data_IF_759569495096
#
_entry.id   IF_759569495096
#
_cell.length_a   1.000
_cell.length_b   1.000
_cell.length_c   1.000
_cell.angle_alpha   90.00
_cell.angle_beta   90.00
_cell.angle_gamma   90.00
#
_symmetry.space_group_name_H-M   'P 1'
#
loop_
_entity.id
_entity.type
_entity.pdbx_description
1 polymer ?
#
# COMPACT_ATOMS: atom_id res chain seq x y z
N UNK A 1 40.07 -29.47 49.97
CA UNK A 1 40.88 -29.83 48.92
C UNK A 1 40.33 -30.39 48.28
N UNK A 2 41.24 -30.37 46.61
CA UNK A 2 40.30 -30.77 45.41
C UNK A 2 38.99 -29.81 44.89
N UNK A 3 39.05 -28.59 44.41
CA UNK A 3 39.72 -28.38 42.75
C UNK A 3 38.65 -28.30 41.80
N UNK A 4 37.92 -27.40 41.05
CA UNK A 4 37.62 -27.07 39.81
C UNK A 4 37.69 -28.35 38.71
N UNK A 5 36.54 -28.40 37.86
CA UNK A 5 36.52 -28.53 36.92
C UNK A 5 34.69 -27.38 35.92
N UNK A 6 35.00 -26.42 35.42
CA UNK A 6 34.38 -26.40 34.59
C UNK A 6 33.41 -27.13 33.72
N UNK A 7 32.82 -27.05 33.08
CA UNK A 7 32.49 -25.61 32.19
C UNK A 7 31.17 -25.70 31.63
N UNK A 8 30.93 -24.16 31.09
CA UNK A 8 29.77 -24.05 29.67
C UNK A 8 29.11 -25.08 28.97
N UNK A 9 27.81 -25.29 30.14
CA UNK A 9 27.09 -26.02 29.06
C UNK A 9 25.39 -25.14 28.68
N UNK A 10 25.70 -24.70 28.53
CA UNK A 10 24.28 -23.65 27.93
C UNK A 10 24.74 -22.99 26.85
N UNK A 11 24.68 -23.40 25.93
CA UNK A 11 24.96 -22.97 24.45
C UNK A 11 24.18 -24.18 23.53
N UNK A 12 23.05 -24.41 23.72
CA UNK A 12 22.51 -25.43 22.32
C UNK A 12 21.00 -24.92 23.13
N UNK A 13 20.38 -23.56 23.30
CA UNK A 13 19.49 -23.56 22.80
C UNK A 13 19.52 -22.55 21.31
N UNK A 14 19.25 -22.76 20.76
CA UNK A 14 19.08 -22.06 19.40
C UNK A 14 17.40 -20.53 19.54
N UNK A 15 17.93 -19.89 20.49
CA UNK A 15 16.94 -18.80 20.56
C UNK A 15 17.51 -18.01 18.91
N UNK A 16 16.78 -18.53 18.04
CA UNK A 16 16.32 -18.28 17.02
C UNK A 16 14.61 -19.27 16.35
N UNK A 17 13.88 -18.29 17.27
CA UNK A 17 12.71 -18.01 16.08
C UNK A 17 13.02 -16.21 15.62
N UNK A 18 14.09 -16.95 14.76
CA UNK A 18 13.82 -15.70 13.56
C UNK A 18 12.51 -15.46 13.11
N UNK A 19 11.71 -14.76 13.44
CA UNK A 19 10.41 -14.43 12.25
C UNK A 19 11.23 -14.24 10.68
N UNK A 20 11.25 -15.45 10.20
CA UNK A 20 11.84 -15.72 8.69
C UNK A 20 10.82 -15.26 8.45
N UNK A 21 11.07 -13.92 7.88
CA UNK A 21 10.68 -12.76 6.74
C UNK A 21 10.17 -13.49 5.90
N UNK A 22 8.95 -13.70 4.84
CA UNK A 22 8.70 -14.88 4.00
C UNK A 22 9.78 -14.51 2.62
N UNK A 23 10.48 -15.66 1.99
CA UNK A 23 11.32 -15.19 1.14
C UNK A 23 10.66 -14.29 -0.10
N UNK A 24 9.76 -13.75 0.06
CA UNK A 24 9.22 -12.73 -0.47
C UNK A 24 8.50 -11.42 0.13
N UNK A 25 9.07 -11.34 1.21
CA UNK A 25 9.07 -9.92 2.30
C UNK A 25 9.36 -8.84 1.48
N UNK A 26 8.49 -8.12 1.03
CA UNK A 26 8.55 -6.76 0.71
C UNK A 26 8.78 -6.87 -1.29
N UNK A 27 8.27 -7.84 -1.41
CA UNK A 27 8.05 -8.18 -3.00
C UNK A 27 6.04 -8.50 -3.67
N UNK A 28 6.23 -7.54 -4.50
CA UNK A 28 4.86 -7.86 -5.15
C UNK A 28 5.44 -8.86 -6.36
N UNK A 29 6.36 -9.39 -6.81
CA UNK A 29 6.35 -10.26 -7.99
C UNK A 29 6.09 -11.58 -7.10
N UNK A 30 6.05 -12.49 -7.94
CA UNK A 30 5.73 -14.41 -7.07
C UNK A 30 5.90 -15.15 -8.53
N UNK A 31 7.10 -15.69 -8.38
CA UNK A 31 7.01 -17.29 -9.16
C UNK A 31 5.46 -17.94 -8.96
N UNK A 32 5.53 -18.89 -10.09
CA UNK A 32 4.52 -19.88 -10.22
C UNK A 32 5.01 -20.99 -8.73
N UNK A 33 4.05 -21.15 -8.05
CA UNK A 33 3.85 -22.19 -6.85
C UNK A 33 5.15 -21.53 -5.71
N UNK A 34 5.33 -19.97 -5.63
CA UNK A 34 5.85 -19.77 -4.11
C UNK A 34 4.61 -18.50 -3.43
N UNK A 35 5.11 -18.44 -2.32
CA UNK A 35 3.70 -17.92 -1.51
C UNK A 35 3.66 -16.54 -2.03
N UNK A 36 2.24 -16.58 -1.86
CA UNK A 36 2.00 -15.01 -2.45
C UNK A 36 2.44 -14.05 -1.12
N UNK A 37 3.00 -13.19 -1.20
CA UNK A 37 3.17 -12.03 -0.30
C UNK A 37 1.30 -10.63 -0.21
N UNK A 38 0.89 -11.41 0.76
CA UNK A 38 -0.88 -10.83 0.82
C UNK A 38 -0.61 -9.55 1.37
N UNK A 39 0.56 -8.85 2.36
CA UNK A 39 -0.31 -8.07 2.72
C UNK A 39 -0.17 -6.40 2.71
N UNK A 40 0.41 -6.75 1.01
CA UNK A 40 0.49 -5.50 0.45
C UNK A 40 -0.64 -5.27 -0.92
N UNK A 41 -1.10 -6.11 -1.03
CA UNK A 41 -2.61 -6.92 -1.71
C UNK A 41 -3.94 -6.08 -1.55
N UNK A 42 -4.13 -5.05 -2.77
CA UNK A 42 -4.98 -4.26 -2.77
C UNK A 42 -4.34 -2.58 -2.17
N UNK A 43 -3.42 -2.26 -1.75
CA UNK A 43 -2.71 -1.09 -1.88
C UNK A 43 -3.03 -0.44 -2.92
N UNK A 44 -2.47 -0.95 -4.30
CA UNK A 44 -3.48 -0.20 -6.20
C UNK A 44 -4.31 0.01 -5.65
N UNK A 45 -5.36 -0.64 -5.29
CA UNK A 45 -6.68 -0.57 -5.42
C UNK A 45 -7.52 0.48 -4.72
N UNK A 46 -7.03 0.47 -3.26
CA UNK A 46 -7.33 1.56 -2.07
C UNK A 46 -6.56 2.83 -2.84
N UNK A 47 -5.34 2.84 -3.35
CA UNK A 47 -4.72 3.83 -3.86
C UNK A 47 -5.78 4.41 -5.23
N UNK A 48 -6.11 3.50 -6.02
CA UNK A 48 -6.53 4.17 -7.14
C UNK A 48 -7.91 4.59 -7.06
N UNK A 49 -9.08 4.20 -5.80
CA UNK A 49 -10.38 4.49 -5.14
C UNK A 49 -10.15 5.58 -4.97
N UNK A 50 -9.03 6.10 -3.53
CA UNK A 50 -8.91 7.77 -3.35
C UNK A 50 -8.57 8.36 -3.87
N UNK A 51 -7.84 8.08 -5.37
CA UNK A 51 -7.34 9.55 -6.01
C UNK A 51 -9.08 9.58 -6.87
N UNK A 52 -9.19 8.41 -7.18
CA UNK A 52 -10.94 8.48 -8.17
C UNK A 52 -11.70 9.24 -7.45
N UNK A 53 -11.93 9.06 -5.94
CA UNK A 53 -13.12 9.60 -5.17
C UNK A 53 -12.61 11.66 -4.93
N UNK A 54 -11.41 11.48 -4.69
CA UNK A 54 -11.05 13.02 -4.68
C UNK A 54 -11.47 13.65 -5.44
N UNK A 55 -11.26 13.30 -7.19
CA UNK A 55 -11.34 13.80 -8.23
C UNK A 55 -12.50 13.84 -9.13
N UNK A 56 -13.51 12.38 -8.29
CA UNK A 56 -15.08 12.88 -8.26
C UNK A 56 -15.99 13.79 -7.25
N UNK A 57 -15.70 14.32 -6.32
CA UNK A 57 -15.56 14.75 -5.20
C UNK A 57 -15.15 16.17 -5.45
N UNK A 58 -14.62 16.79 -5.84
CA UNK A 58 -13.85 17.95 -6.24
C UNK A 58 -12.59 18.25 -4.60
N UNK A 59 -12.07 16.80 -4.12
CA UNK A 59 -11.68 17.91 -2.69
C UNK A 59 -10.15 18.05 -3.62
N UNK A 60 -9.15 18.82 -2.73
CA UNK A 60 -8.57 18.91 -3.02
C UNK A 60 -7.22 18.20 -2.60
N UNK A 61 -6.43 17.85 -3.75
CA UNK A 61 -5.74 16.82 -4.04
C UNK A 61 -4.60 17.17 -2.80
N UNK A 62 -4.31 15.82 -2.26
CA UNK A 62 -3.25 15.37 -0.97
C UNK A 62 -1.76 14.06 -1.70
N UNK A 63 -0.97 14.75 -1.45
CA UNK A 63 -0.22 13.94 -1.55
C UNK A 63 -0.32 12.25 -1.01
N UNK A 64 -0.35 11.60 -1.52
CA UNK A 64 -0.74 9.78 -1.05
C UNK A 64 0.79 9.50 -0.40
N UNK A 65 1.64 9.13 -0.98
CA UNK A 65 3.07 9.13 -0.48
C UNK A 65 3.27 8.83 1.03
N UNK A 66 3.01 10.08 1.51
CA UNK A 66 3.12 9.84 3.40
C UNK A 66 1.99 8.60 3.87
N UNK A 67 1.04 8.48 3.30
CA UNK A 67 0.20 7.57 3.69
C UNK A 67 0.32 6.20 3.20
N UNK A 68 0.82 6.13 2.20
CA UNK A 68 0.85 4.71 1.25
C UNK A 68 2.63 4.08 1.57
N UNK A 69 3.06 5.12 1.62
CA UNK A 69 4.68 4.84 2.05
C UNK A 69 4.89 4.49 3.42
N UNK A 70 4.44 5.53 4.03
CA UNK A 70 4.47 5.12 5.25
C UNK A 70 3.89 4.16 6.24
N UNK A 71 2.63 3.26 5.42
CA UNK A 71 2.37 1.74 5.62
C UNK A 71 3.50 0.85 5.29
N UNK A 72 4.03 0.85 3.97
CA UNK A 72 4.99 0.13 3.38
C UNK A 72 6.38 0.13 4.98
N UNK A 73 6.78 0.95 4.84
CA UNK A 73 8.08 1.48 5.76
C UNK A 73 7.63 0.60 7.06
N UNK A 74 6.65 0.93 7.94
CA UNK A 74 6.07 0.62 9.15
C UNK A 74 6.20 -0.63 9.04
N UNK A 75 5.64 -1.72 7.99
CA UNK A 75 5.73 -3.28 7.81
C UNK A 75 6.90 -3.60 7.46
N UNK A 76 7.93 -2.54 7.48
CA UNK A 76 9.67 -3.19 7.80
C UNK A 76 10.08 -3.02 6.19
N UNK A 77 9.38 -2.37 5.09
CA UNK A 77 10.00 -2.45 3.82
C UNK A 77 10.52 -0.95 3.38
N UNK A 78 11.93 -0.76 2.97
CA UNK A 78 12.19 0.49 2.94
C UNK A 78 12.32 1.32 1.57
N UNK A 79 12.94 1.74 0.80
CA UNK A 79 12.18 2.45 -0.20
C UNK A 79 13.64 1.79 -1.06
N UNK A 80 14.33 0.85 -0.45
CA UNK A 80 15.06 0.16 -1.65
C UNK A 80 14.74 -1.84 -2.01
N UNK A 81 13.37 -1.62 -1.88
CA UNK A 81 11.97 -2.58 -1.66
C UNK A 81 11.39 -2.29 -2.72
N UNK A 82 11.24 -3.35 -3.69
CA UNK A 82 10.61 -3.59 -4.57
C UNK A 82 8.97 -3.36 -4.75
N UNK A 83 8.14 -3.66 -3.52
CA UNK A 83 7.11 -3.16 -3.29
C UNK A 83 6.83 -1.97 -2.76
N UNK A 84 7.80 -1.03 -2.28
CA UNK A 84 7.88 0.37 -2.13
C UNK A 84 8.67 1.38 -3.47
N UNK A 85 9.00 0.62 -4.10
CA UNK A 85 8.97 1.26 -5.73
C UNK A 85 7.97 1.22 -6.97
N UNK A 86 7.28 0.02 -6.40
CA UNK A 86 6.28 -0.37 -7.08
C UNK A 86 5.19 0.53 -6.70
N UNK A 87 5.00 0.38 -5.74
CA UNK A 87 3.93 1.90 -4.89
C UNK A 87 4.14 3.33 -5.11
N UNK A 88 5.52 3.93 -5.34
CA UNK A 88 5.72 5.22 -5.56
C UNK A 88 5.64 5.30 -6.84
N UNK A 89 5.72 4.42 -7.42
CA UNK A 89 5.15 4.70 -9.10
C UNK A 89 4.30 4.31 -9.07
N UNK A 90 3.32 4.20 -8.75
CA UNK A 90 1.79 3.90 -8.77
C UNK A 90 1.55 5.08 -8.26
N UNK A 91 1.96 5.81 -7.16
CA UNK A 91 1.26 7.15 -6.60
C UNK A 91 1.27 8.07 -7.67
N UNK A 92 2.34 8.24 -8.24
CA UNK A 92 2.76 9.12 -9.23
C UNK A 92 1.85 8.95 -10.56
N UNK A 93 1.68 8.01 -11.01
CA UNK A 93 0.82 7.48 -12.08
C UNK A 93 -0.43 8.10 -11.75
N UNK A 94 -1.24 7.32 -10.52
CA UNK A 94 -2.20 7.78 -10.32
C UNK A 94 -3.25 9.44 -9.77
N UNK A 95 -1.69 10.43 -9.11
CA UNK A 95 -1.95 11.45 -8.77
C UNK A 95 -2.13 12.21 -10.03
N UNK A 96 -1.11 12.06 -10.86
CA UNK A 96 -1.27 12.75 -12.11
C UNK A 96 -2.34 12.35 -13.24
N UNK A 97 -2.93 11.09 -13.00
CA UNK A 97 -4.08 10.56 -13.94
C UNK A 97 -5.31 11.19 -14.12
N UNK A 98 -5.70 11.32 -15.30
CA UNK A 98 -6.87 12.17 -14.99
C UNK A 98 -8.37 10.91 -14.83
N UNK A 99 -9.67 11.43 -14.55
CA UNK A 99 -10.70 10.35 -13.73
C UNK A 99 -11.13 9.44 -14.89
N UNK A 100 -10.90 9.50 -16.21
CA UNK A 100 -11.21 8.37 -16.86
C UNK A 100 -10.10 7.53 -17.26
N UNK A 101 -8.44 7.54 -16.98
CA UNK A 101 -7.55 6.67 -17.23
C UNK A 101 -7.50 6.01 -16.01
N UNK A 102 -7.85 6.56 -14.48
CA UNK A 102 -8.10 6.12 -13.03
C UNK A 102 -9.21 4.75 -13.39
N UNK A 103 -10.05 5.26 -13.73
CA UNK A 103 -11.28 4.31 -13.64
C UNK A 103 -11.30 3.15 -15.05
N UNK A 104 -10.49 3.38 -15.79
CA UNK A 104 -9.76 2.27 -17.25
C UNK A 104 -8.59 1.52 -16.24
N UNK A 105 -8.29 1.62 -14.95
CA UNK A 105 -7.11 1.08 -14.17
C UNK A 105 -5.86 1.58 -14.61
N UNK A 106 -5.67 2.83 -15.12
CA UNK A 106 -4.53 3.09 -16.28
C UNK A 106 -4.34 2.45 -17.05
N UNK A 107 -5.12 1.46 -17.93
CA UNK A 107 -5.22 1.13 -19.30
C UNK A 107 -6.22 1.95 -20.17
N UNK A 108 -5.44 2.68 -21.10
CA UNK A 108 -6.37 3.53 -22.11
C UNK A 108 -6.92 2.59 -22.74
N UNK A 109 -6.63 1.59 -23.17
CA UNK A 109 -7.20 1.04 -24.53
C UNK A 109 -8.44 0.16 -24.25
N UNK A 110 -8.90 0.11 -22.58
CA UNK A 110 -10.20 -0.24 -22.24
C UNK A 110 -11.10 1.00 -22.49
N UNK A 111 -12.07 0.77 -23.14
CA UNK A 111 -13.19 1.78 -23.94
C UNK A 111 -14.27 1.68 -22.21
N UNK A 112 -14.40 2.85 -21.71
CA UNK A 112 -15.17 3.20 -20.57
C UNK A 112 -16.12 4.60 -21.08
N UNK A 113 -17.74 4.04 -21.36
CA UNK A 113 -17.87 5.63 -21.28
C UNK A 113 -18.05 6.55 -20.32
N UNK A 114 -18.32 8.17 -20.41
CA UNK A 114 -18.63 9.16 -18.83
C UNK A 114 -19.32 8.47 -17.70
N UNK A 115 -20.10 7.82 -18.33
CA UNK A 115 -21.18 7.20 -17.04
C UNK A 115 -20.91 6.45 -16.49
N UNK A 116 -20.00 5.33 -17.14
CA UNK A 116 -19.29 4.59 -16.20
C UNK A 116 -17.95 4.98 -15.24
N UNK A 117 -17.53 5.89 -15.80
CA UNK A 117 -16.69 6.52 -15.34
C UNK A 117 -16.95 7.62 -14.17
N UNK A 118 -18.16 7.86 -14.18
CA UNK A 118 -18.52 8.79 -13.09
C UNK A 118 -19.16 7.43 -11.97
N UNK A 119 -19.83 6.44 -12.12
CA UNK A 119 -20.53 5.46 -11.75
C UNK A 119 -19.47 4.85 -10.76
N UNK A 120 -18.41 4.24 -11.37
CA UNK A 120 -16.86 3.83 -10.99
C UNK A 120 -16.57 4.77 -9.74
N UNK A 121 -16.23 6.11 -9.90
CA UNK A 121 -15.74 7.20 -8.83
C UNK A 121 -17.16 7.59 -7.61
N UNK A 122 -18.06 7.85 -7.92
CA UNK A 122 -19.28 7.89 -7.18
C UNK A 122 -19.25 6.47 -6.14
N UNK A 123 -19.09 5.25 -6.76
CA UNK A 123 -19.31 4.13 -5.92
C UNK A 123 -17.64 4.35 -5.16
N UNK A 124 -16.62 4.46 -5.47
CA UNK A 124 -15.08 4.87 -4.64
C UNK A 124 -15.72 5.77 -3.68
N UNK A 125 -16.23 7.26 -3.85
CA UNK A 125 -16.68 7.97 -3.12
C UNK A 125 -17.55 7.39 -1.54
N UNK A 126 -18.70 6.48 -2.37
CA UNK A 126 -19.56 5.89 -1.54
C UNK A 126 -18.85 5.03 -0.56
N UNK A 127 -17.41 4.36 -0.63
CA UNK A 127 -17.12 3.75 -0.18
C UNK A 127 -16.12 4.31 0.88
N UNK A 128 -15.60 5.22 0.68
CA UNK A 128 -15.23 6.30 1.58
C UNK A 128 -15.95 6.94 2.94
N UNK A 129 -17.37 6.83 2.27
CA UNK A 129 -18.04 7.21 3.39
C UNK A 129 -18.82 8.61 2.25
N UNK A 130 -18.63 8.84 1.50
CA UNK A 130 -19.36 9.90 0.68
C UNK A 130 -18.23 10.96 0.75
N UNK A 131 -18.48 12.40 -0.31
CA UNK A 131 -18.23 13.46 -0.45
C UNK A 131 -17.72 14.44 0.54
N UNK A 132 -18.24 14.37 1.66
CA UNK A 132 -18.49 15.31 2.65
C UNK A 132 -17.29 14.93 3.89
N UNK A 133 -17.70 13.27 4.21
CA UNK A 133 -16.51 12.76 4.70
C UNK A 133 -15.26 12.67 4.10
N UNK A 134 -14.84 12.68 3.61
CA UNK A 134 -13.52 12.40 2.32
C UNK A 134 -12.96 13.94 2.65
N UNK A 135 -13.92 15.24 1.97
CA UNK A 135 -13.38 16.44 2.52
C UNK A 135 -13.17 16.70 4.22
N UNK A 136 -13.78 16.35 4.89
CA UNK A 136 -13.71 16.75 5.98
C UNK A 136 -12.42 15.88 6.66
N UNK A 137 -11.99 14.49 6.38
CA UNK A 137 -10.53 13.58 6.93
C UNK A 137 -9.48 14.78 5.80
N UNK A 138 -9.31 15.33 5.12
CA UNK A 138 -8.42 16.62 4.37
C UNK A 138 -8.07 17.12 5.35
N UNK A 139 -9.25 17.76 5.49
CA UNK A 139 -9.24 18.88 6.28
C UNK A 139 -8.60 19.30 7.51
N UNK A 140 -8.64 17.97 8.37
CA UNK A 140 -8.43 17.11 9.82
C UNK A 140 -6.95 16.80 9.67
N UNK A 141 -6.37 16.12 8.52
CA UNK A 141 -4.50 16.21 8.09
C UNK A 141 -4.46 17.58 7.82
N UNK A 142 -4.83 18.69 7.91
CA UNK A 142 -4.55 19.94 7.57
C UNK A 142 -3.61 20.46 9.02
N UNK A 143 -4.54 20.00 9.98
CA UNK A 143 -4.81 20.90 11.04
C UNK A 143 -3.77 20.27 12.41
N UNK A 144 -2.42 19.43 12.02
CA UNK A 144 -2.19 18.26 12.67
C UNK A 144 -0.63 18.85 12.45
#
# INVERSE_FOLDING_TARGET
MFRYSCGVLLACMPLATAHAESPNFCRNSSNPNEAVESRFMGLEYALMAHVLAEKYCGAEPRPMGPRFLGYIEKQGCDSGTEIYTDVEAGIAKMEGGGLKLLAQGGNPKLTMSNEQVQEWASTAAKELGGCDALKKAHDAELGQ
#
